data_IF_645807136028
#
_entry.id   IF_645807136028
#
_cell.length_a   1.000
_cell.length_b   1.000
_cell.length_c   1.000
_cell.angle_alpha   90.00
_cell.angle_beta   90.00
_cell.angle_gamma   90.00
#
_symmetry.space_group_name_H-M   'P 1'
#
loop_
_entity.id
_entity.type
_entity.pdbx_description
1 polymer ?
#
# COMPACT_ATOMS: atom_id res chain seq x y z
N UNK A 1 -23.01 -29.53 -11.59
CA UNK A 1 -22.01 -28.72 -12.33
C UNK A 1 -23.08 -27.85 -11.56
N UNK A 2 -22.44 -27.12 -10.40
CA UNK A 2 -23.16 -25.45 -10.38
C UNK A 2 -22.01 -24.41 -10.37
N UNK A 3 -22.41 -23.07 -11.14
CA UNK A 3 -21.60 -21.88 -11.01
C UNK A 3 -21.06 -21.26 -9.96
N UNK A 4 -19.83 -21.75 -10.38
CA UNK A 4 -18.91 -20.82 -8.95
C UNK A 4 -19.36 -19.17 -8.78
N UNK A 5 -19.83 -18.46 -8.08
CA UNK A 5 -20.19 -17.09 -7.31
C UNK A 5 -18.90 -16.46 -7.79
N UNK A 6 -19.33 -15.22 -8.71
CA UNK A 6 -18.16 -13.84 -8.59
C UNK A 6 -18.79 -13.14 -7.76
N UNK A 7 -18.41 -13.36 -6.11
CA UNK A 7 -18.92 -12.44 -5.61
C UNK A 7 -18.45 -12.15 -4.43
N UNK A 8 -17.30 -12.10 -3.71
CA UNK A 8 -16.39 -12.44 -3.20
C UNK A 8 -15.26 -11.05 -2.45
N UNK A 9 -15.19 -10.27 -3.90
CA UNK A 9 -14.01 -9.03 -2.90
C UNK A 9 -14.28 -7.85 -2.78
N UNK A 10 -15.44 -7.22 -3.46
CA UNK A 10 -15.69 -6.10 -2.94
C UNK A 10 -16.31 -5.71 -1.10
N UNK A 11 -17.02 -6.81 -0.75
CA UNK A 11 -17.87 -6.82 0.46
C UNK A 11 -16.42 -7.06 1.68
N UNK A 12 -15.01 -7.87 1.23
CA UNK A 12 -13.53 -7.59 2.00
C UNK A 12 -13.17 -6.51 2.18
N UNK A 13 -12.80 -5.93 0.80
CA UNK A 13 -12.88 -4.17 0.96
C UNK A 13 -13.15 -3.63 1.55
N UNK A 14 -14.74 -3.47 1.57
CA UNK A 14 -15.62 -2.74 2.39
C UNK A 14 -15.58 -3.16 3.69
N UNK A 15 -14.86 -4.28 4.13
CA UNK A 15 -15.22 -4.39 5.68
C UNK A 15 -13.77 -3.73 6.20
N UNK A 16 -12.29 -4.17 5.52
CA UNK A 16 -11.33 -3.49 5.70
C UNK A 16 -11.12 -1.95 5.79
N UNK A 17 -11.61 -0.96 4.68
CA UNK A 17 -11.51 0.59 4.88
C UNK A 17 -12.65 0.82 6.12
N UNK A 18 -14.01 0.40 6.28
CA UNK A 18 -14.92 0.72 7.48
C UNK A 18 -14.48 0.40 8.89
N UNK A 19 -13.32 -0.77 9.15
CA UNK A 19 -12.58 -1.06 9.90
C UNK A 19 -11.28 -0.46 10.40
N UNK A 20 -11.32 0.12 9.32
CA UNK A 20 -9.25 0.67 9.55
C UNK A 20 -9.32 2.66 10.14
N UNK A 21 -11.09 2.45 10.51
CA UNK A 21 -11.70 4.11 10.91
C UNK A 21 -12.03 3.76 12.31
N UNK A 22 -11.58 2.44 12.69
CA UNK A 22 -11.78 2.21 14.40
C UNK A 22 -10.56 1.53 14.66
N UNK A 23 -10.49 1.18 16.20
CA UNK A 23 -9.22 0.65 16.82
C UNK A 23 -9.00 -0.87 16.43
N UNK A 24 -8.27 -1.36 16.05
CA UNK A 24 -8.05 -2.86 15.53
C UNK A 24 -7.46 -3.48 16.26
N UNK A 25 -8.06 -4.25 16.91
CA UNK A 25 -8.01 -5.72 17.65
C UNK A 25 -7.14 -6.58 16.23
N UNK A 26 -6.04 -7.52 16.43
CA UNK A 26 -5.58 -8.23 17.29
C UNK A 26 -5.38 -9.33 16.64
N UNK A 27 -4.44 -9.74 15.91
CA UNK A 27 -3.93 -11.31 15.71
C UNK A 27 -2.12 -11.56 14.95
N UNK A 28 -1.63 -12.14 15.63
CA UNK A 28 -0.42 -12.74 14.87
C UNK A 28 -0.39 -13.79 14.06
N UNK A 29 0.08 -14.52 12.74
CA UNK A 29 0.67 -15.38 12.80
C UNK A 29 1.74 -15.79 12.10
N UNK A 30 3.17 -16.07 12.08
CA UNK A 30 4.45 -16.38 11.32
C UNK A 30 4.27 -18.04 10.14
N UNK A 31 4.48 -17.28 9.28
CA UNK A 31 5.86 -18.62 8.63
C UNK A 31 6.31 -18.93 7.76
N UNK A 32 7.73 -18.64 7.22
CA UNK A 32 8.35 -19.59 5.87
C UNK A 32 8.03 -19.36 4.45
N UNK A 33 8.71 -18.26 3.60
CA UNK A 33 8.66 -18.00 2.08
C UNK A 33 10.37 -18.77 1.92
N UNK A 34 9.32 -20.18 0.26
CA UNK A 34 10.99 -20.48 -0.45
C UNK A 34 10.81 -19.79 -1.10
N UNK A 35 12.12 -20.00 -1.88
CA UNK A 35 12.40 -18.81 -3.11
C UNK A 35 12.35 -20.22 -4.23
N UNK A 36 12.28 -19.39 -5.27
CA UNK A 36 12.11 -19.17 -7.13
C UNK A 36 11.04 -18.99 -7.44
N UNK A 37 10.99 -18.45 -8.37
CA UNK A 37 11.35 -18.83 -9.67
C UNK A 37 11.84 -17.67 -10.57
N UNK A 38 12.53 -17.36 -11.45
CA UNK A 38 13.28 -16.72 -12.03
C UNK A 38 12.55 -17.09 -13.73
N UNK A 39 12.14 -16.01 -14.38
CA UNK A 39 11.76 -16.33 -16.09
C UNK A 39 12.21 -15.36 -16.80
N UNK A 40 12.96 -15.32 -17.55
CA UNK A 40 13.75 -14.97 -18.93
C UNK A 40 13.12 -15.67 -20.06
N UNK A 41 12.13 -14.76 -20.60
CA UNK A 41 12.19 -15.25 -22.27
C UNK A 41 12.16 -14.44 -22.97
N UNK A 42 12.73 -14.25 -24.54
CA UNK A 42 12.83 -12.84 -25.49
C UNK A 42 12.53 -13.11 -26.69
N UNK A 43 11.66 -11.96 -27.51
CA UNK A 43 12.11 -11.76 -28.60
C UNK A 43 11.07 -10.65 -29.23
N UNK A 44 11.79 -10.14 -30.41
CA UNK A 44 11.43 -8.90 -31.15
C UNK A 44 11.49 -7.56 -30.35
N UNK A 45 11.85 -7.13 -30.84
CA UNK A 45 12.09 -5.29 -31.25
C UNK A 45 11.44 -4.15 -30.50
N UNK A 46 11.00 -4.35 -28.97
CA UNK A 46 10.03 -3.81 -28.42
C UNK A 46 11.30 -3.05 -27.56
N UNK A 47 11.04 -1.79 -27.13
CA UNK A 47 11.64 -1.13 -25.86
C UNK A 47 12.04 -2.01 -25.27
N UNK A 48 12.74 -2.32 -24.27
CA UNK A 48 12.89 -2.89 -23.19
C UNK A 48 12.50 -1.94 -22.04
N UNK A 49 11.31 -2.16 -21.87
CA UNK A 49 11.15 -1.78 -20.76
C UNK A 49 10.44 -2.38 -19.47
N UNK A 50 11.82 -2.27 -19.10
CA UNK A 50 11.60 -2.40 -17.56
C UNK A 50 10.27 -2.59 -17.01
N UNK A 51 9.45 -3.40 -16.68
CA UNK A 51 8.09 -3.29 -15.66
C UNK A 51 8.70 -3.39 -14.45
N UNK A 52 7.64 -3.12 -13.52
CA UNK A 52 7.87 -3.04 -12.09
C UNK A 52 7.93 -4.40 -11.69
N UNK A 53 8.17 -5.31 -10.65
CA UNK A 53 7.56 -6.30 -10.22
C UNK A 53 7.78 -6.27 -8.85
N UNK A 54 6.24 -6.93 -8.23
CA UNK A 54 6.28 -6.80 -6.22
C UNK A 54 7.19 -6.72 -5.90
N UNK A 55 8.51 -7.23 -5.64
CA UNK A 55 9.73 -7.05 -5.01
C UNK A 55 10.30 -5.61 -5.47
N UNK A 56 10.37 -5.69 -6.22
CA UNK A 56 11.24 -3.91 -7.13
C UNK A 56 10.22 -3.18 -6.17
N UNK A 57 8.95 -3.10 -6.56
CA UNK A 57 8.51 -2.26 -5.95
C UNK A 57 8.40 -1.46 -4.14
N UNK A 58 8.18 -3.35 -3.79
CA UNK A 58 8.62 -3.41 -2.31
C UNK A 58 9.81 -2.33 -1.27
N UNK A 59 10.81 -2.79 -2.65
CA UNK A 59 12.12 -2.67 -2.22
C UNK A 59 12.41 -1.07 -2.09
N UNK A 60 11.85 -0.66 -3.53
CA UNK A 60 11.73 0.88 -3.62
C UNK A 60 10.51 1.44 -2.47
N UNK A 61 9.80 1.24 -2.07
CA UNK A 61 8.47 1.67 -1.25
C UNK A 61 9.56 1.73 0.26
N UNK A 62 10.40 0.61 0.67
CA UNK A 62 10.77 1.00 2.05
C UNK A 62 12.24 2.18 1.90
N UNK A 63 12.74 2.05 0.60
CA UNK A 63 13.36 3.41 0.59
C UNK A 63 13.28 4.80 1.16
N UNK A 64 11.83 5.12 0.72
CA UNK A 64 11.05 5.70 1.46
C UNK A 64 11.18 6.31 2.99
N UNK A 65 11.37 7.48 3.07
CA UNK A 65 11.26 8.30 4.55
C UNK A 65 10.50 7.81 5.41
N UNK A 66 10.62 7.14 6.48
CA UNK A 66 9.18 6.47 7.78
C UNK A 66 7.96 5.96 7.23
N UNK A 67 8.84 4.60 5.77
CA UNK A 67 7.27 3.91 5.39
C UNK A 67 7.18 2.85 6.24
N UNK A 68 6.17 2.66 6.80
CA UNK A 68 6.36 1.03 7.86
C UNK A 68 5.17 -0.12 6.95
N UNK A 69 5.55 -1.04 6.62
CA UNK A 69 5.18 -1.99 6.06
C UNK A 69 4.00 -3.07 6.94
N UNK A 70 2.72 -3.30 6.60
CA UNK A 70 2.00 -4.39 7.16
C UNK A 70 1.31 -5.03 6.27
N UNK A 71 0.98 -6.07 6.63
CA UNK A 71 -0.21 -7.10 6.03
C UNK A 71 -1.29 -7.29 6.35
N UNK A 72 -2.52 -6.54 5.29
CA UNK A 72 -3.60 -6.02 6.04
C UNK A 72 -4.80 -6.79 4.58
N UNK A 73 -5.87 -7.32 5.09
CA UNK A 73 -6.89 -7.53 3.87
C UNK A 73 -5.87 -8.80 3.00
N UNK A 74 -5.37 -9.06 2.87
CA UNK A 74 -4.21 -10.35 1.99
C UNK A 74 -3.12 -8.95 1.41
N UNK A 75 -3.11 -7.63 1.66
CA UNK A 75 -2.61 -6.97 1.03
C UNK A 75 -1.16 -6.29 1.26
N UNK A 76 -0.26 -6.40 1.05
CA UNK A 76 0.72 -5.32 1.61
C UNK A 76 0.38 -3.88 1.64
N UNK A 77 0.44 -2.79 2.75
CA UNK A 77 -0.07 -2.00 2.91
C UNK A 77 0.83 -1.11 3.81
N UNK A 78 1.34 0.13 3.07
CA UNK A 78 2.37 0.75 3.20
C UNK A 78 1.75 2.05 3.66
N UNK A 79 2.13 2.45 4.92
CA UNK A 79 1.96 3.73 5.75
C UNK A 79 3.33 5.08 5.93
N UNK A 80 2.76 5.66 6.13
CA UNK A 80 3.69 6.97 6.21
C UNK A 80 3.72 7.01 8.11
N UNK A 81 4.61 6.74 8.33
CA UNK A 81 4.68 6.77 10.04
C UNK A 81 3.88 5.52 10.61
N UNK A 82 4.06 4.68 11.77
CA UNK A 82 3.61 4.01 12.04
C UNK A 82 2.02 4.53 12.97
N UNK A 83 0.78 3.28 12.38
CA UNK A 83 -0.32 3.81 13.11
C UNK A 83 -0.43 3.81 14.29
N UNK A 84 0.69 3.32 15.63
CA UNK A 84 0.35 3.49 16.90
C UNK A 84 0.97 5.14 16.72
N UNK A 85 1.40 6.04 16.09
CA UNK A 85 1.64 7.26 16.67
C UNK A 85 1.03 8.13 15.54
N UNK A 86 -0.45 7.57 14.46
CA UNK A 86 -1.21 7.92 13.78
C UNK A 86 -0.66 8.33 12.30
N UNK A 87 0.28 7.41 12.13
CA UNK A 87 0.68 7.25 10.65
C UNK A 87 -0.89 6.75 9.58
N UNK A 88 -0.31 7.18 8.21
CA UNK A 88 -1.33 7.30 7.80
C UNK A 88 -1.09 6.06 6.06
N UNK A 89 -2.11 5.45 5.79
CA UNK A 89 -1.88 4.62 4.55
C UNK A 89 -1.57 5.19 2.87
N UNK A 90 -0.40 4.76 2.31
CA UNK A 90 -0.39 5.87 0.84
C UNK A 90 -0.69 4.95 -0.16
N UNK A 91 0.14 3.67 -0.18
CA UNK A 91 -0.24 2.51 -1.61
C UNK A 91 -0.39 1.61 -0.58
N UNK A 92 -0.76 0.51 -1.39
CA UNK A 92 -0.84 -0.93 -1.37
C UNK A 92 -0.64 -1.92 -2.71
N UNK A 93 -0.51 -3.01 -2.39
CA UNK A 93 0.30 -4.04 -3.26
C UNK A 93 -0.54 -5.32 -3.14
N UNK A 94 -0.98 -5.91 -3.79
CA UNK A 94 -1.81 -7.09 -3.75
C UNK A 94 -0.54 -8.25 -4.39
N UNK A 95 -0.05 -9.15 -3.04
CA UNK A 95 0.69 -10.05 -3.14
C UNK A 95 0.51 -11.43 -4.69
N UNK A 96 -0.72 -11.54 -4.37
CA UNK A 96 -1.13 -13.24 -4.82
C UNK A 96 -1.09 -12.51 -6.77
N UNK A 97 -0.65 -13.71 -7.28
CA UNK A 97 -0.80 -13.26 -9.10
C UNK A 97 -2.59 -13.38 -9.07
N UNK A 98 -3.22 -12.73 -10.12
CA UNK A 98 -4.40 -12.77 -10.66
C UNK A 98 -5.44 -12.11 -9.94
N UNK A 99 -4.97 -11.22 -8.65
CA UNK A 99 -6.06 -10.83 -8.16
C UNK A 99 -6.17 -9.50 -9.33
N UNK A 100 -7.98 -8.94 -9.08
CA UNK A 100 -8.32 -8.10 -9.99
C UNK A 100 -7.26 -6.91 -10.23
N UNK A 101 -6.37 -6.33 -9.30
CA UNK A 101 -5.16 -5.27 -9.28
C UNK A 101 -4.06 -5.89 -9.03
N UNK A 102 -3.04 -4.91 -9.24
CA UNK A 102 -1.82 -5.42 -8.99
C UNK A 102 -1.02 -4.55 -7.60
N UNK A 103 -2.17 -3.26 -7.88
CA UNK A 103 -1.39 -2.10 -6.79
C UNK A 103 -2.45 -1.50 -6.83
N UNK A 104 -2.28 -0.40 -5.52
CA UNK A 104 -3.35 0.77 -5.56
C UNK A 104 -2.31 2.15 -4.49
N UNK A 105 -2.57 3.05 -4.88
CA UNK A 105 -2.36 4.40 -3.98
C UNK A 105 -2.97 5.87 -4.17
N UNK A 106 -2.59 6.74 -3.45
CA UNK A 106 -3.30 7.84 -3.06
C UNK A 106 -2.74 8.81 -4.43
N UNK A 107 -3.55 9.75 -5.24
CA UNK A 107 -3.16 10.30 -5.93
C UNK A 107 -3.07 11.91 -5.70
N UNK A 108 -2.27 12.73 -6.01
CA UNK A 108 -2.54 14.26 -5.88
C UNK A 108 -3.49 14.79 -6.65
N UNK A 109 -4.52 15.92 -6.24
CA UNK A 109 -5.90 16.17 -6.86
C UNK A 109 -5.83 16.49 -8.19
N UNK A 110 -4.71 16.95 -8.50
CA UNK A 110 -4.20 17.52 -9.99
C UNK A 110 -4.04 16.69 -10.93
N UNK A 111 -3.31 15.80 -10.25
CA UNK A 111 -3.14 14.05 -11.24
C UNK A 111 -4.26 13.20 -11.11
N UNK A 112 -5.47 13.18 -10.55
CA UNK A 112 -6.48 12.24 -10.52
C UNK A 112 -6.91 12.12 -11.79
N UNK A 113 -7.91 12.90 -12.26
CA UNK A 113 -8.35 12.39 -13.54
C UNK A 113 -7.43 12.58 -14.89
N UNK A 114 -6.41 12.65 -15.11
CA UNK A 114 -5.28 12.14 -16.10
C UNK A 114 -4.99 11.04 -15.62
N UNK A 115 -4.53 10.32 -14.61
CA UNK A 115 -4.52 8.99 -14.25
C UNK A 115 -5.87 8.15 -14.75
N UNK A 116 -7.19 8.52 -14.58
CA UNK A 116 -7.91 7.76 -14.94
C UNK A 116 -8.47 7.77 -16.82
N UNK A 117 -7.80 8.24 -17.00
CA UNK A 117 -7.51 8.13 -18.37
C UNK A 117 -6.67 7.24 -19.27
N UNK A 118 -6.38 6.43 -18.38
CA UNK A 118 -4.78 5.73 -18.64
C UNK A 118 -5.54 4.02 -18.76
N UNK A 119 -5.29 3.71 -19.90
CA UNK A 119 -6.04 2.26 -20.27
C UNK A 119 -5.13 0.94 -18.57
N UNK A 120 -6.09 0.62 -17.98
CA UNK A 120 -5.77 -0.53 -16.63
C UNK A 120 -5.31 0.26 -15.81
N UNK A 121 -5.91 2.24 -15.55
CA UNK A 121 -5.95 2.51 -13.81
C UNK A 121 -7.49 2.76 -13.78
N UNK A 122 -7.96 2.63 -12.63
CA UNK A 122 -9.27 2.71 -12.25
C UNK A 122 -9.37 3.70 -10.98
N UNK A 123 -10.54 3.76 -10.68
CA UNK A 123 -10.52 5.03 -9.58
C UNK A 123 -10.59 3.10 -8.43
N UNK A 124 -10.19 3.76 -7.16
CA UNK A 124 -10.12 2.86 -6.22
C UNK A 124 -11.39 2.42 -5.73
N UNK A 125 -11.71 1.56 -5.68
CA UNK A 125 -13.29 1.02 -5.13
C UNK A 125 -13.59 1.44 -3.92
N UNK A 126 -14.26 2.29 -3.18
CA UNK A 126 -15.00 2.95 -2.06
C UNK A 126 -13.52 3.68 -1.55
N UNK A 127 -12.47 3.86 -1.87
CA UNK A 127 -11.31 5.39 -1.60
C UNK A 127 -11.31 6.57 -2.55
N UNK A 128 -12.19 5.82 -3.94
CA UNK A 128 -12.19 7.12 -5.37
C UNK A 128 -12.41 8.47 -4.49
N UNK A 129 -13.20 8.85 -3.50
CA UNK A 129 -13.54 10.04 -2.79
C UNK A 129 -12.39 10.69 -2.27
N UNK A 130 -11.41 9.75 -2.20
CA UNK A 130 -10.19 10.21 -1.30
C UNK A 130 -8.88 10.25 -2.36
N UNK A 131 -9.22 10.73 -3.96
CA UNK A 131 -8.66 10.30 -4.81
C UNK A 131 -7.51 8.99 -4.43
N UNK A 132 -8.38 7.58 -4.76
CA UNK A 132 -6.83 6.74 -4.86
C UNK A 132 -7.19 6.15 -6.10
N UNK A 133 -6.44 5.64 -6.56
CA UNK A 133 -6.38 4.92 -7.78
C UNK A 133 -5.77 3.51 -7.81
N UNK A 134 -6.76 2.61 -8.25
CA UNK A 134 -5.87 1.01 -8.51
C UNK A 134 -5.51 0.59 -10.07
N UNK A 135 -4.43 -0.35 -9.89
CA UNK A 135 -3.54 -0.46 -11.58
C UNK A 135 -3.59 -1.66 -11.48
N UNK A 136 -4.85 -2.55 -12.62
CA UNK A 136 -4.67 -3.92 -13.23
C UNK A 136 -3.29 -4.51 -13.40
N UNK A 137 -2.59 -4.27 -13.74
CA UNK A 137 -0.97 -4.65 -14.31
C UNK A 137 -0.12 -4.03 -14.14
N UNK A 138 1.26 -4.32 -13.80
CA UNK A 138 2.80 -3.79 -13.79
C UNK A 138 3.02 -3.24 -14.82
N UNK A 139 2.44 -3.05 -16.43
CA UNK A 139 2.90 -3.16 -17.26
C UNK A 139 2.14 -1.81 -17.71
N UNK A 140 1.07 -1.22 -17.32
CA UNK A 140 1.00 -0.04 -17.35
C UNK A 140 1.28 1.09 -17.36
N UNK A 141 2.66 1.06 -16.55
CA UNK A 141 3.42 2.36 -16.27
C UNK A 141 4.90 1.20 -16.38
N UNK A 142 6.18 2.32 -16.80
CA UNK A 142 7.00 1.87 -16.88
C UNK A 142 7.80 2.06 -15.20
N UNK A 143 8.75 1.37 -14.88
CA UNK A 143 9.73 1.80 -13.78
C UNK A 143 9.98 2.83 -12.65
N UNK A 144 10.06 4.09 -13.84
CA UNK A 144 10.26 5.32 -13.62
C UNK A 144 8.85 5.82 -13.05
N UNK A 145 8.36 5.57 -13.70
CA UNK A 145 6.59 6.38 -13.87
C UNK A 145 5.89 6.16 -12.50
N UNK A 146 6.36 4.23 -12.05
CA UNK A 146 5.67 3.68 -10.69
C UNK A 146 6.64 4.56 -10.05
N UNK A 147 7.49 4.82 -9.91
CA UNK A 147 8.28 5.41 -8.78
C UNK A 147 7.88 6.52 -8.43
N UNK A 148 8.09 7.46 -9.20
CA UNK A 148 7.23 9.05 -9.46
C UNK A 148 6.03 8.94 -8.59
N UNK A 149 4.96 7.88 -8.96
CA UNK A 149 3.95 7.77 -9.21
C UNK A 149 3.58 7.70 -7.11
N UNK A 150 4.38 6.38 -6.81
CA UNK A 150 4.60 6.00 -5.30
C UNK A 150 5.12 6.87 -4.28
N UNK A 151 6.48 7.52 -4.96
CA UNK A 151 6.45 8.82 -4.35
C UNK A 151 5.81 10.10 -3.70
N UNK A 152 4.77 9.96 -5.18
CA UNK A 152 3.83 11.17 -4.95
C UNK A 152 2.81 11.05 -3.97
N UNK A 153 2.40 9.84 -3.92
CA UNK A 153 1.72 9.16 -3.21
C UNK A 153 2.10 9.39 -1.37
N UNK A 154 3.38 9.01 -1.43
CA UNK A 154 3.83 9.36 -0.11
C UNK A 154 3.77 10.88 0.38
N UNK A 155 4.69 11.75 -0.67
CA UNK A 155 4.80 13.10 -0.50
C UNK A 155 2.95 13.54 -0.13
N UNK A 156 2.52 13.50 -0.69
CA UNK A 156 0.60 13.78 -0.62
C UNK A 156 0.40 13.26 0.96
N UNK A 157 0.79 12.08 1.44
CA UNK A 157 -0.05 11.78 2.19
C UNK A 157 0.91 12.53 3.30
N UNK A 158 1.99 12.36 3.63
CA UNK A 158 3.16 13.21 4.95
C UNK A 158 3.03 14.35 4.98
N UNK A 159 2.13 14.97 3.84
CA UNK A 159 1.86 16.90 3.91
C UNK A 159 0.35 16.83 4.45
N UNK A 160 0.01 15.66 4.23
CA UNK A 160 -1.95 15.81 5.14
C UNK A 160 -2.02 14.72 6.56
N UNK A 161 -0.85 14.47 6.71
CA UNK A 161 -0.74 13.81 8.40
C UNK A 161 -0.82 15.14 9.45
N UNK A 162 -1.28 15.16 10.41
CA UNK A 162 -1.82 16.83 11.47
C UNK A 162 -0.50 16.72 11.77
N UNK A 163 -0.15 18.26 12.29
CA UNK A 163 0.74 18.81 12.78
C UNK A 163 1.93 18.17 13.66
N UNK A 164 0.52 17.69 15.03
CA UNK A 164 1.28 16.90 15.77
C UNK A 164 2.56 15.37 15.22
N UNK A 165 1.55 15.26 14.32
CA UNK A 165 2.32 13.61 14.17
C UNK A 165 3.40 14.12 12.57
N UNK A 166 3.14 15.17 11.90
CA UNK A 166 4.82 15.76 10.92
C UNK A 166 5.68 15.88 12.07
N UNK A 167 5.82 16.58 12.98
CA UNK A 167 6.75 16.63 14.45
C UNK A 167 7.46 15.24 14.43
N UNK A 168 6.92 14.04 14.43
CA UNK A 168 7.40 13.11 14.54
C UNK A 168 8.25 12.25 13.74
N UNK A 169 8.54 12.81 12.11
CA UNK A 169 9.09 12.78 10.86
C UNK A 169 10.64 12.89 11.19
N UNK A 170 10.77 14.42 12.07
CA UNK A 170 12.02 14.27 12.70
C UNK A 170 12.53 14.23 13.71
N UNK A 171 12.07 13.17 14.24
CA UNK A 171 12.71 11.95 15.83
C UNK A 171 13.90 11.63 15.13
N UNK A 172 14.97 11.26 15.72
CA UNK A 172 15.79 10.57 15.23
C UNK A 172 15.65 9.05 15.57
N UNK A 173 15.98 8.23 14.52
CA UNK A 173 15.19 6.80 14.43
C UNK A 173 15.44 6.19 15.45
N UNK A 174 16.20 5.79 17.10
CA UNK A 174 15.98 5.41 18.03
C UNK A 174 14.56 5.78 18.64
N UNK A 175 14.50 7.30 18.69
CA UNK A 175 13.61 8.00 19.30
C UNK A 175 12.15 7.40 18.90
N UNK A 176 12.15 7.61 17.40
CA UNK A 176 10.94 7.15 16.40
C UNK A 176 10.49 5.88 17.43
N UNK A 177 11.41 5.01 16.93
CA UNK A 177 11.26 3.46 17.87
C UNK A 177 11.01 2.97 18.86
N UNK A 178 11.38 4.06 19.90
CA UNK A 178 10.86 4.10 20.96
C UNK A 178 9.57 3.86 21.51
N UNK A 179 9.04 5.28 20.93
CA UNK A 179 7.49 6.10 20.69
C UNK A 179 6.75 4.99 20.03
N UNK A 180 6.70 4.42 18.60
CA UNK A 180 6.61 3.46 18.29
C UNK A 180 5.94 2.42 19.33
N UNK A 181 7.00 1.55 20.01
CA UNK A 181 6.85 0.70 21.20
C UNK A 181 6.46 0.91 22.40
N UNK A 182 6.35 1.95 22.86
CA UNK A 182 5.62 2.86 23.97
C UNK A 182 4.24 2.74 23.79
N UNK A 183 4.14 3.46 22.74
CA UNK A 183 2.25 3.44 21.91
C UNK A 183 1.62 2.70 22.24
N UNK A 184 2.37 1.04 21.41
CA UNK A 184 1.60 -0.74 20.95
C UNK A 184 1.40 -0.59 22.60
N UNK A 185 2.48 -0.85 23.06
CA UNK A 185 2.59 -1.21 24.46
C UNK A 185 0.98 -0.66 25.70
N UNK A 186 1.11 0.50 25.52
CA UNK A 186 -0.12 1.06 25.92
C UNK A 186 -1.60 0.88 25.16
N UNK A 187 -1.45 0.76 24.29
CA UNK A 187 -2.22 0.43 23.31
C UNK A 187 -3.34 -1.12 24.03
N UNK A 188 -2.00 -1.80 23.39
CA UNK A 188 -2.35 -3.53 24.11
C UNK A 188 -2.60 -3.59 25.23
N UNK A 189 -2.39 -2.65 26.55
CA UNK A 189 -2.57 -2.98 27.97
C UNK A 189 -4.23 -1.56 28.15
N UNK A 190 -4.41 -1.09 27.37
CA UNK A 190 -5.74 -0.52 27.25
C UNK A 190 -6.92 -1.39 26.99
N UNK A 191 -6.53 -2.37 25.96
CA UNK A 191 -7.53 -3.51 25.79
C UNK A 191 -7.79 -4.33 26.55
N UNK A 192 -6.83 -4.78 27.86
CA UNK A 192 -7.67 -5.87 28.70
C UNK A 192 -7.62 -5.70 29.63
N UNK A 193 -8.27 -4.40 29.76
CA UNK A 193 -8.91 -3.73 30.88
C UNK A 193 -10.17 -3.47 30.10
#
# INVERSE_FOLDING_TARGET
>A
MRPRSLGGDAAAIMLAVTKALQPVEGAAHANHVSADDLGFASSAGRRIVISMSINRTRDYLLTLPRVEETLQWDNLVYWVLDKAVGGKMFAMIEPEPGGAHVAGFAVPPDHYESLLEIEGVRPAPYLARAHWVVVERWDVFTAAEWQTHLKAAHARVEAKLPPRVQRIMELKQREYRALVRENRATAKAARKK
#
